data_IF_740699484268
#
_entry.id   IF_740699484268
#
_cell.length_a   1.000
_cell.length_b   1.000
_cell.length_c   1.000
_cell.angle_alpha   90.00
_cell.angle_beta   90.00
_cell.angle_gamma   90.00
#
_symmetry.space_group_name_H-M   'P 1'
#
loop_
_entity.id
_entity.type
_entity.pdbx_description
1 polymer ?
#
# COMPACT_ATOMS: atom_id res chain seq x y z
N UNK A 1 19.23 47.71 5.04
CA UNK A 1 19.18 46.04 5.13
C UNK A 1 18.07 45.73 4.32
N UNK A 2 18.55 45.09 3.39
CA UNK A 2 17.78 44.41 1.87
C UNK A 2 17.26 42.99 2.79
N UNK A 3 15.68 43.62 3.08
CA UNK A 3 15.40 41.93 3.49
C UNK A 3 14.80 41.23 2.12
N UNK A 4 15.40 40.43 1.20
CA UNK A 4 15.22 39.59 0.21
C UNK A 4 14.45 38.92 0.88
N UNK A 5 12.97 38.72 0.32
CA UNK A 5 12.01 38.07 0.32
C UNK A 5 12.59 36.56 -0.24
N UNK A 6 13.21 35.83 -0.05
CA UNK A 6 13.03 34.67 -0.65
C UNK A 6 11.48 34.21 -1.23
N UNK A 7 11.17 33.97 -2.48
CA UNK A 7 9.82 33.60 -2.69
C UNK A 7 9.88 32.13 -2.18
N UNK A 8 8.98 31.97 -1.19
CA UNK A 8 8.34 30.26 -0.72
C UNK A 8 7.75 29.90 -1.99
N UNK A 9 8.71 29.06 -3.11
CA UNK A 9 8.35 28.60 -3.86
C UNK A 9 7.73 27.52 -3.31
N UNK A 10 6.28 27.47 -3.92
CA UNK A 10 5.08 26.40 -4.00
C UNK A 10 5.70 25.39 -4.61
N UNK A 11 6.99 24.45 -3.69
CA UNK A 11 6.96 23.07 -4.20
C UNK A 11 5.88 22.20 -4.23
N UNK A 12 4.99 22.32 -5.36
CA UNK A 12 4.10 21.65 -5.45
C UNK A 12 4.10 19.88 -5.43
N UNK A 13 4.30 19.73 -4.00
CA UNK A 13 4.30 18.49 -3.61
C UNK A 13 4.04 17.26 -4.29
N UNK A 14 4.49 16.10 -4.94
CA UNK A 14 3.81 15.45 -5.80
C UNK A 14 2.85 14.72 -4.62
N UNK A 15 1.66 14.41 -5.28
CA UNK A 15 0.80 13.58 -4.19
C UNK A 15 1.01 12.32 -4.81
N UNK A 16 0.71 11.33 -4.05
CA UNK A 16 0.44 9.40 -4.67
C UNK A 16 -0.72 9.59 -5.53
N UNK A 17 -0.76 8.93 -6.20
CA UNK A 17 -2.10 8.22 -7.02
C UNK A 17 -2.92 7.40 -6.21
N UNK A 18 -4.26 7.91 -6.35
CA UNK A 18 -5.11 6.83 -5.30
C UNK A 18 -5.22 5.40 -5.61
N UNK A 19 -4.91 4.93 -7.17
CA UNK A 19 -4.78 3.69 -7.41
C UNK A 19 -3.23 2.73 -6.66
N UNK A 20 -2.77 3.66 -5.62
CA UNK A 20 -1.52 2.74 -4.93
C UNK A 20 -1.98 2.52 -3.68
N UNK A 21 -1.49 1.48 -3.40
CA UNK A 21 -1.38 1.02 -1.67
C UNK A 21 0.27 1.93 -1.64
N UNK A 22 -0.42 2.52 -0.10
CA UNK A 22 0.81 3.07 0.93
C UNK A 22 0.55 2.59 2.29
N UNK A 23 1.43 2.65 2.50
CA UNK A 23 1.82 2.23 4.04
C UNK A 23 3.11 2.33 4.73
N UNK A 24 3.29 3.48 5.94
CA UNK A 24 4.26 4.02 6.73
C UNK A 24 3.88 3.38 8.02
N UNK A 25 4.62 2.58 8.43
CA UNK A 25 5.21 2.30 10.25
C UNK A 25 6.90 2.26 10.26
N UNK A 26 7.09 2.30 11.89
CA UNK A 26 7.95 1.97 11.91
C UNK A 26 8.71 0.20 11.74
N UNK A 27 8.11 -0.04 11.64
CA UNK A 27 8.41 -1.75 11.05
C UNK A 27 8.50 -1.66 9.93
N UNK A 28 7.79 -1.52 8.79
CA UNK A 28 8.26 -1.11 7.38
C UNK A 28 7.18 0.15 6.66
N UNK A 29 7.67 0.76 5.72
CA UNK A 29 7.34 2.03 5.25
C UNK A 29 7.32 1.16 3.68
N UNK A 30 6.46 1.37 2.53
CA UNK A 30 6.60 0.99 1.28
C UNK A 30 5.17 1.36 0.50
N UNK A 31 5.27 1.74 -0.85
CA UNK A 31 4.09 1.74 -1.71
C UNK A 31 4.17 0.63 -2.78
N UNK A 32 2.81 -0.08 -3.66
CA UNK A 32 2.84 -0.48 -4.25
C UNK A 32 2.59 0.13 -5.89
N UNK A 33 2.62 -0.59 -6.98
CA UNK A 33 2.48 -0.35 -8.01
C UNK A 33 1.29 -1.51 -8.60
N UNK A 34 0.59 -1.57 -9.45
CA UNK A 34 -0.40 -2.10 -10.14
C UNK A 34 -0.79 -3.30 -9.49
N UNK A 35 -1.90 -4.31 -9.84
CA UNK A 35 -2.63 -4.97 -9.33
C UNK A 35 -2.54 -6.48 -10.42
N UNK A 36 -1.69 -7.30 -9.79
CA UNK A 36 -1.60 -8.76 -9.86
C UNK A 36 -2.70 -9.65 -10.17
N UNK A 37 -3.26 -9.58 -9.04
CA UNK A 37 -5.05 -10.30 -8.41
C UNK A 37 -5.74 -9.91 -7.17
N UNK A 38 -6.91 -9.55 -7.66
CA UNK A 38 -7.77 -8.91 -6.20
C UNK A 38 -8.06 -10.16 -5.63
N UNK A 39 -7.78 -9.88 -3.87
CA UNK A 39 -8.20 -11.01 -3.61
C UNK A 39 -9.38 -10.51 -2.23
N UNK A 40 -10.85 -11.24 -1.91
CA UNK A 40 -11.79 -10.97 -1.45
C UNK A 40 -12.71 -12.48 -0.70
N UNK A 41 -12.02 -13.16 -0.44
CA UNK A 41 -12.33 -14.02 0.49
C UNK A 41 -12.60 -13.62 1.44
N UNK A 42 -13.64 -13.87 2.70
CA UNK A 42 -14.10 -13.39 3.44
C UNK A 42 -12.93 -14.13 4.71
N UNK A 43 -12.07 -13.11 5.71
CA UNK A 43 -11.07 -13.49 6.63
C UNK A 43 -11.55 -14.02 7.47
N UNK A 44 -13.03 -14.74 7.98
CA UNK A 44 -13.42 -15.81 8.58
C UNK A 44 -12.97 -16.75 9.00
N UNK A 45 -12.74 -17.15 10.37
CA UNK A 45 -12.24 -18.17 10.69
C UNK A 45 -10.10 -18.14 9.88
N UNK A 46 -9.62 -16.86 10.02
CA UNK A 46 -8.44 -16.45 9.41
C UNK A 46 -6.98 -16.90 9.74
N UNK A 47 -7.66 -17.54 11.27
CA UNK A 47 -6.66 -17.80 12.25
C UNK A 47 -5.91 -19.64 12.13
N UNK A 48 -7.28 -19.92 11.72
CA UNK A 48 -7.08 -21.46 10.77
C UNK A 48 -6.06 -21.48 9.66
N UNK A 49 -5.31 -22.45 9.75
CA UNK A 49 -4.38 -22.69 8.19
C UNK A 49 -5.38 -23.40 7.50
N UNK A 50 -6.58 -23.96 7.63
CA UNK A 50 -7.07 -24.96 6.55
C UNK A 50 -8.67 -24.23 7.07
N UNK A 51 -8.82 -23.11 7.04
CA UNK A 51 -9.50 -22.12 6.72
C UNK A 51 -9.73 -22.06 5.09
N UNK A 52 -11.18 -21.84 4.37
CA UNK A 52 -10.85 -21.27 3.12
C UNK A 52 -10.47 -19.90 2.69
N UNK A 53 -10.18 -19.00 3.19
CA UNK A 53 -8.52 -18.19 3.54
C UNK A 53 -7.82 -18.31 3.51
N UNK A 54 -6.96 -18.94 4.13
CA UNK A 54 -6.01 -19.42 3.69
C UNK A 54 -5.75 -20.31 3.04
N UNK A 55 -6.39 -21.22 2.95
CA UNK A 55 -5.89 -21.94 1.55
C UNK A 55 -5.97 -21.13 0.31
N UNK A 56 -6.97 -20.35 -0.22
CA UNK A 56 -6.89 -19.54 -1.30
C UNK A 56 -5.93 -18.46 -0.95
N UNK A 57 -5.62 -17.96 -0.11
CA UNK A 57 -4.51 -17.07 -0.03
C UNK A 57 -3.04 -17.96 -0.24
N UNK A 58 -2.95 -19.24 0.32
CA UNK A 58 -1.37 -19.61 -0.58
C UNK A 58 -1.63 -19.99 -1.75
N UNK A 59 -2.30 -20.32 -1.91
CA UNK A 59 -2.97 -20.60 -3.74
C UNK A 59 -2.63 -19.60 -4.71
N UNK A 60 -3.20 -18.56 -4.47
CA UNK A 60 -2.95 -17.17 -5.26
C UNK A 60 -0.99 -16.39 -5.18
N UNK A 61 -0.79 -17.19 -3.61
CA UNK A 61 0.83 -16.95 -3.80
C UNK A 61 1.61 -17.96 -4.60
N UNK A 62 1.36 -19.10 -4.48
CA UNK A 62 2.17 -19.58 -5.59
C UNK A 62 1.78 -19.69 -6.84
N UNK A 63 0.98 -18.57 -7.11
CA UNK A 63 0.02 -18.33 -8.33
C UNK A 63 0.96 -16.84 -9.06
N UNK A 64 1.14 -16.16 -8.42
CA UNK A 64 2.38 -14.72 -8.77
C UNK A 64 3.50 -15.24 -9.82
#
# INVERSE_FOLDING_TARGET
>A
MDMSLAEDAQETMATLAPDRFFFMSPYRSFTTSGCFARYTEPAVAGDSPDSPFQQKLRQQFAEA
#
